data_IF_147953358543
#
_entry.id   IF_147953358543
#
_cell.length_a   1.000
_cell.length_b   1.000
_cell.length_c   1.000
_cell.angle_alpha   90.00
_cell.angle_beta   90.00
_cell.angle_gamma   90.00
#
_symmetry.space_group_name_H-M   'P 1'
#
loop_
_entity.id
_entity.type
_entity.pdbx_description
1 polymer ?
#
# COMPACT_ATOMS: atom_id res chain seq x y z
N UNK A 1 0.57 -6.17 -18.83
CA UNK A 1 -0.66 -5.69 -17.94
C UNK A 1 -0.38 -6.38 -16.71
N UNK A 2 -0.44 -4.91 -15.28
CA UNK A 2 0.19 -5.35 -14.06
C UNK A 2 -1.24 -5.36 -13.43
N UNK A 3 -1.59 -6.08 -12.41
CA UNK A 3 -2.10 -6.37 -11.07
C UNK A 3 -2.14 -4.71 -10.22
N UNK A 4 -2.38 -3.84 -9.80
CA UNK A 4 -2.09 -2.85 -8.57
C UNK A 4 -2.71 -2.68 -7.59
N UNK A 5 -2.07 -2.77 -6.14
CA UNK A 5 -2.94 -2.60 -5.23
C UNK A 5 -1.97 -1.52 -4.44
N UNK A 6 -3.08 -1.35 -3.42
CA UNK A 6 -2.54 -0.22 -2.85
C UNK A 6 -2.49 -0.66 -1.31
N UNK A 7 -1.23 -0.68 -0.73
CA UNK A 7 -1.11 -1.08 0.65
C UNK A 7 -0.32 0.24 1.76
N UNK A 8 -1.85 0.73 2.60
CA UNK A 8 -1.22 2.32 3.24
C UNK A 8 -1.63 1.38 4.92
N UNK A 9 -0.61 2.24 5.59
CA UNK A 9 -1.01 2.91 7.01
C UNK A 9 -1.87 3.71 7.58
N UNK A 10 -3.24 3.60 8.20
CA UNK A 10 -3.55 4.47 8.32
C UNK A 10 -4.42 4.31 9.64
N UNK A 11 -3.31 5.19 10.56
CA UNK A 11 -3.29 4.81 11.81
C UNK A 11 -4.05 6.40 12.40
N UNK A 12 -4.82 7.21 11.60
CA UNK A 12 -5.38 8.19 11.84
C UNK A 12 -6.82 7.76 12.54
N UNK A 13 -7.31 6.71 12.26
CA UNK A 13 -8.22 5.98 12.15
C UNK A 13 -8.29 6.01 13.69
N UNK A 14 -7.16 4.76 14.33
CA UNK A 14 -6.72 4.64 15.52
C UNK A 14 -6.36 5.72 16.60
N UNK A 15 -6.19 6.93 16.12
CA UNK A 15 -6.12 8.25 16.95
C UNK A 15 -7.01 8.48 16.78
N UNK A 16 -8.02 8.87 15.93
CA UNK A 16 -9.68 9.14 15.85
C UNK A 16 -9.46 10.75 15.37
N UNK A 17 -8.74 10.33 14.29
CA UNK A 17 -8.74 11.73 13.75
C UNK A 17 -9.56 11.88 12.57
N UNK A 18 -9.37 10.57 12.02
CA UNK A 18 -10.86 10.05 11.08
C UNK A 18 -11.54 8.66 11.22
N UNK A 19 -12.90 8.53 10.71
CA UNK A 19 -13.18 7.05 10.81
C UNK A 19 -12.82 6.10 9.73
N UNK A 20 -13.18 4.86 9.75
CA UNK A 20 -12.73 3.73 8.79
C UNK A 20 -13.85 4.22 7.72
N UNK A 21 -15.15 4.57 8.01
CA UNK A 21 -15.86 5.18 6.67
C UNK A 21 -15.43 6.03 6.13
N UNK A 22 -14.66 7.44 6.25
CA UNK A 22 -14.34 8.27 6.17
C UNK A 22 -13.09 7.95 4.78
N UNK A 23 -12.34 6.84 5.50
CA UNK A 23 -11.03 6.48 4.63
C UNK A 23 -11.37 5.59 3.49
N UNK A 24 -12.66 4.65 3.39
CA UNK A 24 -13.04 4.11 2.40
C UNK A 24 -13.96 5.07 1.32
N UNK A 25 -14.28 6.32 1.75
CA UNK A 25 -15.20 7.28 0.55
C UNK A 25 -13.90 7.72 -0.04
N UNK A 26 -12.97 8.03 0.59
CA UNK A 26 -11.94 8.99 0.26
C UNK A 26 -10.95 7.79 -1.23
N UNK A 27 -11.14 6.32 -1.00
CA UNK A 27 -10.62 5.35 -1.82
C UNK A 27 -11.54 5.11 -2.75
N UNK A 28 -13.02 5.08 -3.05
CA UNK A 28 -14.08 5.31 -3.83
C UNK A 28 -13.55 6.08 -4.49
N UNK A 29 -13.15 7.34 -4.45
CA UNK A 29 -13.18 8.57 -5.00
C UNK A 29 -12.03 8.72 -5.67
N UNK A 30 -10.87 7.76 -5.28
CA UNK A 30 -9.76 8.01 -5.80
C UNK A 30 -10.16 6.60 -7.11
N UNK A 31 -10.19 5.89 -6.77
CA UNK A 31 -11.26 4.71 -7.61
C UNK A 31 -11.91 5.71 -9.01
N UNK A 32 -12.56 6.24 -8.59
CA UNK A 32 -13.27 7.05 -9.70
C UNK A 32 -12.74 8.09 -11.20
N UNK A 33 -11.74 8.70 -9.91
CA UNK A 33 -10.92 9.34 -10.67
C UNK A 33 -9.86 8.76 -11.95
N UNK A 34 -9.28 7.48 -11.23
CA UNK A 34 -8.60 6.72 -12.04
C UNK A 34 -9.50 6.28 -13.12
N UNK A 35 -10.71 5.69 -12.95
CA UNK A 35 -11.33 4.92 -13.77
C UNK A 35 -11.76 6.09 -14.74
N UNK A 36 -11.81 7.41 -14.50
CA UNK A 36 -12.19 8.55 -15.80
C UNK A 36 -11.03 8.59 -16.55
N UNK A 37 -10.05 8.09 -16.43
CA UNK A 37 -8.47 8.10 -17.24
C UNK A 37 -7.89 6.60 -17.13
N UNK A 38 -9.12 5.65 -17.72
CA UNK A 38 -8.88 4.89 -18.09
C UNK A 38 -7.97 3.71 -17.14
N UNK A 39 -7.79 4.03 -16.02
CA UNK A 39 -6.91 3.00 -15.05
C UNK A 39 -8.21 2.75 -13.57
N UNK A 40 -7.79 1.88 -12.67
CA UNK A 40 -8.15 1.40 -11.70
C UNK A 40 -6.99 0.81 -10.58
N UNK A 41 -7.45 0.62 -9.11
CA UNK A 41 -6.97 -0.67 -8.36
C UNK A 41 -7.59 -1.47 -8.40
N UNK A 42 -6.82 -2.68 -8.29
CA UNK A 42 -7.34 -3.79 -7.97
C UNK A 42 -8.08 -4.05 -7.00
N UNK A 43 -6.92 -3.76 -5.77
CA UNK A 43 -7.78 -3.59 -4.28
C UNK A 43 -7.02 -2.77 -3.46
N UNK A 44 -7.85 -2.24 -2.25
CA UNK A 44 -6.65 -1.79 -1.52
C UNK A 44 -6.91 -2.49 0.08
N UNK A 45 -5.66 -2.89 0.75
CA UNK A 45 -5.44 -3.14 1.81
C UNK A 45 -4.78 -1.94 2.71
N UNK A 46 -5.13 -2.07 4.24
CA UNK A 46 -4.95 -0.91 5.00
C UNK A 46 -4.93 -1.54 6.04
N UNK A 47 -3.99 -0.78 6.96
CA UNK A 47 -4.07 -1.14 8.22
C UNK A 47 -4.08 0.23 8.90
N UNK A 48 -5.57 0.08 9.97
CA UNK A 48 -6.33 0.93 10.56
C UNK A 48 -5.73 0.99 12.48
N UNK A 49 -4.73 -0.08 12.53
CA UNK A 49 -4.31 0.06 13.77
C UNK A 49 -3.30 0.69 14.61
N UNK A 50 -2.75 1.24 15.49
CA UNK A 50 -1.82 1.37 15.99
C UNK A 50 -1.71 1.15 17.64
N UNK A 51 -0.41 0.72 17.99
CA UNK A 51 -0.15 0.39 19.38
C UNK A 51 -0.65 1.57 20.44
N UNK A 52 -0.35 3.08 20.07
CA UNK A 52 -0.96 4.13 20.77
C UNK A 52 -2.02 4.65 20.43
N UNK A 53 -3.01 4.23 19.97
CA UNK A 53 -4.11 4.51 19.38
C UNK A 53 -5.01 4.97 20.51
N UNK A 54 -5.74 5.66 20.25
CA UNK A 54 -7.09 6.48 21.68
C UNK A 54 -8.20 5.71 20.87
N UNK A 55 -8.91 5.13 20.14
CA UNK A 55 -9.96 4.48 19.85
C UNK A 55 -9.50 3.21 20.08
N UNK A 56 -10.20 2.41 21.10
CA UNK A 56 -9.80 0.50 21.92
C UNK A 56 -10.37 -0.15 20.39
N UNK A 57 -11.06 0.12 19.83
CA UNK A 57 -11.00 -0.96 18.55
C UNK A 57 -10.03 -1.34 17.73
N UNK A 58 -9.23 -0.12 17.91
CA UNK A 58 -8.29 0.08 17.25
C UNK A 58 -6.20 0.32 17.53
N UNK A 59 -6.37 0.09 18.79
CA UNK A 59 -4.93 0.20 20.01
C UNK A 59 -4.81 -1.27 19.68
N UNK A 60 -4.04 -1.47 18.84
CA UNK A 60 -2.91 -3.02 18.69
C UNK A 60 -2.22 -2.62 17.89
N UNK A 61 -0.78 -3.09 18.19
CA UNK A 61 0.50 -3.43 17.77
C UNK A 61 0.44 -4.68 16.56
N UNK A 62 -0.46 -4.49 15.40
CA UNK A 62 -0.53 -5.08 13.98
C UNK A 62 0.62 -5.29 13.84
N UNK A 63 0.69 -6.91 12.90
CA UNK A 63 1.53 -7.31 11.90
C UNK A 63 1.50 -6.58 10.31
N UNK A 64 -0.21 -5.94 10.32
CA UNK A 64 -0.53 -5.16 8.89
C UNK A 64 0.42 -3.99 8.50
N UNK A 65 0.92 -3.66 10.02
CA UNK A 65 1.44 -2.12 10.13
C UNK A 65 3.05 -1.94 9.25
N UNK A 66 2.54 -1.07 7.99
CA UNK A 66 4.57 -1.18 7.76
C UNK A 66 5.52 -0.79 9.17
N UNK A 67 6.50 -0.85 8.99
CA UNK A 67 7.47 -2.12 8.04
C UNK A 67 7.24 -3.29 8.23
N UNK A 68 6.18 -3.76 8.52
CA UNK A 68 5.87 -5.11 8.63
C UNK A 68 4.81 -5.46 7.79
N UNK A 69 4.97 -7.19 7.31
CA UNK A 69 4.82 -7.36 5.65
C UNK A 69 3.50 -7.73 6.14
N UNK A 70 2.31 -8.19 6.92
CA UNK A 70 0.90 -8.58 6.75
C UNK A 70 0.17 -8.15 5.31
N UNK A 71 0.10 -6.66 5.45
CA UNK A 71 -0.77 -6.22 3.76
C UNK A 71 -0.07 -7.06 3.19
N UNK A 72 1.32 -7.31 2.81
CA UNK A 72 1.99 -8.06 1.39
C UNK A 72 1.59 -9.39 1.63
N UNK A 73 1.55 -10.04 2.58
CA UNK A 73 1.41 -11.51 2.46
C UNK A 73 -0.37 -11.79 2.50
N UNK A 74 -1.05 -10.81 2.42
CA UNK A 74 -2.58 -10.98 2.42
C UNK A 74 -2.50 -10.66 0.78
N UNK A 75 -2.06 -9.68 0.19
CA UNK A 75 -2.09 -9.58 -1.29
C UNK A 75 -1.66 -10.79 -1.73
N UNK A 76 -0.20 -11.41 -1.35
CA UNK A 76 0.54 -12.97 -2.17
C UNK A 76 -0.70 -14.06 -2.32
N UNK A 77 -1.63 -14.50 -0.78
CA UNK A 77 -2.70 -15.49 -0.49
C UNK A 77 -3.35 -14.92 -1.07
N UNK A 78 -4.02 -13.79 -0.67
CA UNK A 78 -5.75 -13.62 -1.82
C UNK A 78 -5.70 -13.30 -3.15
N UNK A 79 -4.66 -13.27 -3.61
CA UNK A 79 -4.12 -13.44 -5.75
C UNK A 79 -3.17 -14.22 -5.44
N UNK A 80 -2.63 -15.21 -5.10
CA UNK A 80 -1.90 -16.53 -5.74
C UNK A 80 -0.21 -15.80 -6.14
N UNK A 81 -0.43 -14.34 -6.22
CA UNK A 81 1.25 -13.91 -6.48
C UNK A 81 2.02 -14.12 -5.75
N UNK A 82 3.11 -14.93 -6.54
CA UNK A 82 4.77 -15.33 -6.14
C UNK A 82 5.49 -14.05 -5.72
N UNK A 83 6.17 -13.83 -5.10
CA UNK A 83 6.96 -12.59 -4.67
C UNK A 83 8.03 -12.33 -5.65
N UNK A 84 8.62 -13.12 -6.53
CA UNK A 84 9.41 -12.73 -7.95
C UNK A 84 8.70 -11.82 -8.42
N UNK A 85 7.19 -11.81 -8.50
CA UNK A 85 6.24 -11.29 -9.53
C UNK A 85 5.79 -10.12 -8.68
N UNK A 86 6.00 -9.49 -7.59
CA UNK A 86 5.89 -8.46 -6.72
C UNK A 86 6.84 -7.09 -7.13
N UNK A 87 6.14 -5.94 -6.81
CA UNK A 87 7.10 -4.65 -6.68
C UNK A 87 6.09 -3.87 -5.74
N UNK A 88 6.93 -3.17 -4.83
CA UNK A 88 6.59 -2.54 -4.04
C UNK A 88 7.26 -0.90 -4.21
N UNK A 89 6.37 0.12 -4.80
CA UNK A 89 6.43 1.31 -4.77
C UNK A 89 6.31 2.00 -4.02
N UNK A 90 6.84 3.15 -2.81
CA UNK A 90 6.56 3.95 -1.64
C UNK A 90 7.37 5.36 -1.78
N UNK A 91 6.34 6.32 -0.87
CA UNK A 91 7.49 7.46 -0.85
C UNK A 91 8.24 7.61 0.94
N UNK A 92 7.94 6.61 1.66
CA UNK A 92 8.41 6.74 3.01
C UNK A 92 9.85 4.72 3.28
N UNK A 93 10.33 5.47 3.84
CA UNK A 93 11.50 4.52 4.58
C UNK A 93 10.53 2.68 5.09
N UNK A 94 9.51 3.45 6.06
CA UNK A 94 8.72 2.12 5.88
C UNK A 94 8.15 1.29 5.24
N UNK A 95 8.11 1.86 4.07
CA UNK A 95 7.51 1.34 2.57
C UNK A 95 8.52 0.50 2.31
N UNK A 96 10.07 0.92 1.67
CA UNK A 96 10.93 0.64 1.34
C UNK A 96 11.18 -0.58 2.47
N UNK A 97 11.74 -0.76 3.74
CA UNK A 97 11.70 -1.50 4.95
C UNK A 97 10.69 -2.45 4.56
N UNK A 98 9.65 -2.66 4.58
CA UNK A 98 8.49 -3.92 4.43
C UNK A 98 8.96 -4.09 3.23
N UNK A 99 8.78 -3.86 2.00
CA UNK A 99 9.95 -4.70 1.09
C UNK A 99 10.83 -5.70 0.92
N UNK A 100 11.53 -4.95 2.09
CA UNK A 100 13.21 -5.48 2.16
C UNK A 100 12.50 -6.76 2.77
N UNK A 101 12.06 -6.48 4.33
CA UNK A 101 11.50 -7.62 5.63
C UNK A 101 10.34 -8.90 4.40
N UNK A 102 9.80 -8.00 3.35
CA UNK A 102 8.98 -8.86 2.51
C UNK A 102 9.88 -10.04 1.37
N UNK A 103 11.30 -9.66 0.94
CA UNK A 103 12.23 -9.97 0.27
C UNK A 103 11.97 -10.13 -1.09
N UNK A 104 10.72 -8.18 -1.42
CA UNK A 104 10.44 -8.04 -2.98
C UNK A 104 11.90 -6.97 -3.16
N UNK A 105 11.98 -6.28 -4.47
CA UNK A 105 11.80 -5.73 -4.58
C UNK A 105 11.08 -4.02 -4.62
N UNK A 106 11.89 -3.21 -4.26
CA UNK A 106 11.48 -1.41 -3.89
C UNK A 106 11.71 -0.44 -5.19
N UNK A 107 11.04 0.52 -5.00
CA UNK A 107 11.28 1.63 -5.93
C UNK A 107 11.11 2.93 -4.55
N UNK A 108 11.90 3.84 -4.17
CA UNK A 108 11.25 4.87 -3.61
C UNK A 108 10.96 5.85 -4.52
N UNK A 109 9.87 6.15 -4.55
CA UNK A 109 9.22 7.74 -5.30
C UNK A 109 9.29 9.18 -4.41
N UNK A 110 10.19 10.04 -4.28
CA UNK A 110 9.94 11.13 -3.57
C UNK A 110 9.08 12.17 -4.51
N UNK A 111 8.27 11.76 -4.99
CA UNK A 111 7.07 12.78 -5.78
C UNK A 111 7.35 13.81 -6.72
N UNK A 112 8.80 13.51 -6.92
CA UNK A 112 9.89 14.88 -8.11
C UNK A 112 10.35 13.74 -9.05
N UNK A 113 9.84 12.94 -8.89
CA UNK A 113 11.01 11.79 -10.11
C UNK A 113 10.19 12.15 -11.33
N UNK A 114 10.52 11.67 -12.18
CA UNK A 114 9.69 12.00 -14.08
C UNK A 114 9.13 10.34 -13.91
N UNK A 115 7.74 10.28 -14.04
CA UNK A 115 6.84 9.56 -14.56
C UNK A 115 7.43 8.64 -15.28
N UNK A 116 7.94 8.79 -16.11
CA UNK A 116 8.93 8.01 -17.54
C UNK A 116 9.96 7.19 -17.03
N UNK A 117 10.93 7.92 -16.14
CA UNK A 117 12.23 6.84 -15.82
C UNK A 117 10.98 5.61 -14.59
N UNK A 118 10.23 6.61 -13.70
CA UNK A 118 9.70 5.23 -13.00
C UNK A 118 9.24 4.54 -13.81
N UNK A 119 8.08 4.78 -14.93
CA UNK A 119 7.34 3.83 -15.68
C UNK A 119 8.70 2.27 -16.29
N UNK A 120 10.21 3.01 -16.31
CA UNK A 120 10.86 2.28 -17.33
C UNK A 120 11.90 1.75 -16.19
N UNK A 121 11.54 2.21 -15.04
CA UNK A 121 12.14 1.47 -13.58
C UNK A 121 11.18 0.27 -13.77
N UNK A 122 9.95 0.40 -13.86
CA UNK A 122 9.37 -1.05 -13.36
C UNK A 122 9.13 -1.76 -14.27
N UNK A 123 9.34 -1.56 -15.71
CA UNK A 123 9.56 -2.81 -16.96
C UNK A 123 10.84 -3.24 -16.57
N UNK A 124 11.77 -2.79 -16.03
CA UNK A 124 13.27 -3.37 -16.00
C UNK A 124 13.10 -4.16 -14.97
N UNK A 125 12.75 -4.17 -13.40
CA UNK A 125 12.44 -5.02 -12.74
C UNK A 125 11.54 -6.16 -13.29
N UNK A 126 9.88 -5.64 -13.16
CA UNK A 126 9.01 -6.89 -13.65
C UNK A 126 9.25 -7.70 -15.25
N UNK A 127 10.13 -7.28 -15.79
CA UNK A 127 10.60 -8.07 -16.76
C UNK A 127 11.86 -8.40 -17.09
#
# INVERSE_FOLDING_TARGET
NFLVFVATNQAGIAKGIFKESDMHSFHYEMQNQLRKNGAHIDQFYFCPYHAKGKINAYTLDSSDRKPRTGMLEKISSDWGIKKNNMLLIGDRDSDIECAKNFYIPSIKYNGLDNLLDLTDNIDKIMR
#
